data_IF_729338558236
#
_entry.id   IF_729338558236
#
_cell.length_a   1.000
_cell.length_b   1.000
_cell.length_c   1.000
_cell.angle_alpha   90.00
_cell.angle_beta   90.00
_cell.angle_gamma   90.00
#
_symmetry.space_group_name_H-M   'P 1'
#
loop_
_entity.id
_entity.type
_entity.pdbx_description
1 polymer ?
#
# COMPACT_ATOMS: atom_id res chain seq x y z
N UNK A 1 -19.19 1.93 -11.08
CA UNK A 1 -17.89 1.78 -10.77
C UNK A 1 -17.87 2.54 -9.46
N UNK A 2 -16.99 1.36 -8.28
CA UNK A 2 -17.17 2.32 -7.33
C UNK A 2 -15.75 2.63 -7.32
N UNK A 3 -15.57 3.71 -6.29
CA UNK A 3 -14.56 4.44 -5.74
C UNK A 3 -12.83 3.43 -5.35
N UNK A 4 -11.67 3.25 -6.31
CA UNK A 4 -10.92 2.65 -5.49
C UNK A 4 -10.05 3.95 -4.75
N UNK A 5 -9.28 3.89 -3.52
CA UNK A 5 -8.42 4.75 -3.32
C UNK A 5 -7.12 4.08 -3.35
N UNK A 6 -5.90 5.27 -3.93
CA UNK A 6 -4.87 5.05 -4.55
C UNK A 6 -4.07 5.45 -3.64
N UNK A 7 -2.97 4.47 -2.92
CA UNK A 7 -1.66 5.06 -1.98
C UNK A 7 -0.56 4.83 -3.08
N UNK A 8 0.51 5.87 -3.03
CA UNK A 8 2.16 5.51 -3.54
C UNK A 8 2.76 5.31 -2.26
N UNK A 9 3.95 5.09 -2.91
CA UNK A 9 5.06 3.96 -1.89
C UNK A 9 5.59 5.19 -1.02
N UNK A 10 5.30 6.55 -1.39
CA UNK A 10 5.98 7.64 -0.64
C UNK A 10 5.18 7.89 0.81
N UNK A 11 3.99 7.74 0.56
CA UNK A 11 3.09 7.42 1.46
C UNK A 11 3.06 6.43 2.55
N UNK A 12 3.94 5.42 1.91
CA UNK A 12 3.91 4.02 3.01
C UNK A 12 4.94 4.16 3.85
N UNK A 13 6.53 4.82 3.12
CA UNK A 13 7.35 5.26 3.84
C UNK A 13 7.39 6.27 4.32
N UNK A 14 6.56 7.29 4.27
CA UNK A 14 6.71 8.67 5.42
C UNK A 14 5.50 7.75 6.58
N UNK A 15 4.66 7.33 6.45
CA UNK A 15 4.03 6.75 7.67
C UNK A 15 4.02 5.84 8.25
N UNK A 16 4.36 4.62 7.45
CA UNK A 16 4.63 3.51 7.97
C UNK A 16 6.73 3.00 8.22
N UNK A 17 6.98 1.99 9.29
CA UNK A 17 8.34 1.56 10.03
C UNK A 17 8.30 0.41 9.24
N UNK A 18 9.81 0.29 9.53
CA UNK A 18 10.55 -1.10 9.24
C UNK A 18 9.49 -2.28 10.01
N UNK A 19 9.32 -3.29 9.37
CA UNK A 19 8.76 -4.52 9.66
C UNK A 19 6.60 -4.07 9.80
N UNK A 20 6.45 -2.81 9.65
CA UNK A 20 4.78 -2.74 9.66
C UNK A 20 4.19 -3.15 8.66
N UNK A 21 3.08 -3.80 8.90
CA UNK A 21 1.40 -4.35 7.80
C UNK A 21 0.78 -2.89 7.44
N UNK A 22 1.21 -2.68 5.93
CA UNK A 22 0.57 -2.09 5.18
C UNK A 22 -0.93 -2.66 5.16
N UNK A 23 -1.78 -2.31 5.63
CA UNK A 23 -3.58 -3.23 5.14
C UNK A 23 -4.84 -2.01 5.74
N UNK A 24 -5.89 -2.64 5.25
CA UNK A 24 -6.87 -1.51 5.29
C UNK A 24 -7.15 -1.03 6.77
N UNK A 25 -6.56 -1.73 7.46
CA UNK A 25 -6.85 -1.33 8.86
C UNK A 25 -5.96 -0.16 9.86
N UNK A 26 -4.36 -0.55 9.25
CA UNK A 26 -3.15 0.16 9.74
C UNK A 26 -3.51 1.85 8.84
N UNK A 27 -3.84 1.10 7.68
CA UNK A 27 -4.24 2.34 6.61
C UNK A 27 -5.46 3.60 7.13
N UNK A 28 -6.34 2.69 7.79
CA UNK A 28 -7.65 3.44 8.63
C UNK A 28 -6.86 4.24 9.92
N UNK A 29 -6.15 3.57 10.19
CA UNK A 29 -5.91 3.84 11.97
C UNK A 29 -5.14 5.34 11.92
N UNK A 30 -4.07 5.16 10.68
CA UNK A 30 -3.01 5.95 10.44
C UNK A 30 -3.73 7.12 9.64
N UNK A 31 -5.43 7.43 9.58
CA UNK A 31 -6.08 8.19 8.55
C UNK A 31 -5.88 8.28 7.60
N UNK A 32 -4.88 7.29 7.07
CA UNK A 32 -4.59 7.19 4.93
C UNK A 32 -5.56 7.11 4.30
N UNK A 33 -6.78 6.47 4.71
CA UNK A 33 -7.49 6.01 3.85
C UNK A 33 -8.72 6.12 4.23
N UNK A 34 -9.74 7.16 3.48
CA UNK A 34 -11.42 7.24 3.74
C UNK A 34 -11.87 6.20 4.60
N UNK A 35 -12.71 6.82 5.66
CA UNK A 35 -14.07 5.44 6.21
C UNK A 35 -14.57 4.34 5.28
N UNK A 36 -15.11 5.05 4.19
CA UNK A 36 -15.49 3.79 3.21
C UNK A 36 -14.48 3.38 1.60
N UNK A 37 -13.70 2.65 1.63
CA UNK A 37 -13.23 2.16 -0.06
C UNK A 37 -14.02 1.21 -0.64
N UNK A 38 -15.01 1.02 -1.12
CA UNK A 38 -15.67 0.13 -1.53
C UNK A 38 -15.38 -0.71 -2.54
N UNK A 39 -14.20 0.30 -3.33
CA UNK A 39 -13.51 -0.12 -4.61
C UNK A 39 -12.51 -0.83 -4.23
N UNK A 40 -11.86 -0.44 -2.86
CA UNK A 40 -10.87 -1.10 -2.56
C UNK A 40 -9.33 -0.29 -2.87
N UNK A 41 -8.70 -0.51 -2.44
CA UNK A 41 -7.24 -0.02 -1.94
C UNK A 41 -6.61 -0.38 -3.45
N UNK A 42 -5.70 0.19 -4.24
CA UNK A 42 -4.62 0.18 -4.88
C UNK A 42 -3.37 0.94 -4.70
N UNK A 43 -2.27 -0.26 -4.81
CA UNK A 43 -1.28 0.61 -4.45
C UNK A 43 -0.50 0.94 -5.85
N UNK A 44 0.37 1.93 -6.14
CA UNK A 44 0.71 2.37 -6.82
C UNK A 44 2.51 2.75 -6.40
N UNK A 45 2.66 2.77 -7.90
CA UNK A 45 4.68 2.52 -7.22
C UNK A 45 5.15 4.37 -7.20
N UNK A 46 4.91 5.37 -6.98
CA UNK A 46 4.88 6.68 -7.00
C UNK A 46 6.16 6.46 -6.06
N UNK A 47 7.14 7.35 -6.21
CA UNK A 47 8.32 7.34 -5.44
C UNK A 47 9.12 6.39 -4.85
N UNK A 48 9.76 6.10 -3.71
CA UNK A 48 10.99 5.47 -3.20
C UNK A 48 10.22 4.72 -1.67
N UNK A 49 10.15 3.59 -1.69
CA UNK A 49 10.33 2.67 -0.47
C UNK A 49 11.60 2.22 0.26
N UNK A 50 12.02 2.51 1.01
CA UNK A 50 13.53 1.99 1.57
C UNK A 50 12.25 0.94 2.60
N UNK A 51 11.85 0.84 3.16
CA UNK A 51 11.61 0.30 4.33
C UNK A 51 10.93 -1.20 4.36
N UNK A 52 11.06 -1.79 4.73
CA UNK A 52 10.38 -3.32 5.20
C UNK A 52 9.22 -3.38 5.08
N UNK A 53 8.56 -3.14 4.93
CA UNK A 53 6.95 -3.26 5.49
C UNK A 53 6.30 -4.46 4.64
N UNK A 54 5.14 -5.37 5.27
CA UNK A 54 4.39 -5.81 4.62
C UNK A 54 3.11 -5.22 3.98
N UNK A 55 3.25 -5.49 2.69
CA UNK A 55 1.81 -5.02 2.03
C UNK A 55 0.38 -5.70 2.09
N UNK A 56 -0.54 -5.88 2.53
CA UNK A 56 -1.99 -6.78 2.26
C UNK A 56 -3.06 -5.85 1.19
N UNK A 57 -3.31 -5.83 0.33
CA UNK A 57 -4.41 -4.47 -0.28
C UNK A 57 -5.06 -5.22 -1.44
N UNK A 58 -6.22 -4.79 -2.23
CA UNK A 58 -7.12 -5.23 -2.90
C UNK A 58 -6.03 -5.13 -4.76
N UNK A 59 -5.61 -4.62 -5.00
CA UNK A 59 -5.19 -4.64 -6.28
C UNK A 59 -4.14 -3.55 -5.90
N UNK A 60 -2.70 -3.94 -6.94
CA UNK A 60 -1.08 -3.10 -7.31
C UNK A 60 -1.03 -2.96 -8.70
N UNK A 61 -0.88 -2.02 -9.00
CA UNK A 61 0.04 -1.95 -10.28
C UNK A 61 0.95 -2.43 -10.73
N UNK A 62 1.17 -2.79 -11.99
CA UNK A 62 2.47 -3.63 -12.52
C UNK A 62 3.79 -2.77 -12.18
N UNK A 63 3.79 -1.65 -11.80
CA UNK A 63 5.22 -0.84 -12.13
C UNK A 63 4.94 -1.54 -10.37
N UNK A 64 4.12 -0.98 -9.54
CA UNK A 64 4.52 -1.56 -8.05
C UNK A 64 4.97 -2.64 -7.25
N UNK A 65 4.31 -3.69 -8.00
CA UNK A 65 4.53 -5.30 -7.92
C UNK A 65 6.18 -5.43 -8.43
N UNK A 66 6.22 -4.76 -9.86
CA UNK A 66 8.11 -5.20 -9.83
C UNK A 66 8.94 -4.07 -8.81
N UNK A 67 8.35 -3.00 -8.49
CA UNK A 67 9.16 -2.38 -6.95
C UNK A 67 9.20 -3.22 -6.00
N UNK A 68 7.87 -3.59 -5.99
CA UNK A 68 8.14 -4.38 -4.41
C UNK A 68 9.06 -5.78 -4.47
N UNK A 69 8.82 -6.38 -5.38
CA UNK A 69 10.10 -7.39 -5.39
C UNK A 69 11.26 -7.48 -5.72
N UNK A 70 11.75 -6.11 -5.84
CA UNK A 70 12.93 -5.43 -6.21
C UNK A 70 13.60 -5.40 -4.83
N UNK A 71 12.78 -4.59 -3.60
CA UNK A 71 13.33 -4.31 -3.12
C UNK A 71 12.72 -5.49 -1.74
N UNK A 72 12.42 -7.04 -2.31
CA UNK A 72 11.74 -8.10 -1.41
C UNK A 72 11.20 -8.07 -0.49
N UNK A 73 9.80 -6.86 -0.96
CA UNK A 73 8.70 -6.59 0.23
C UNK A 73 7.71 -8.00 -0.06
N UNK A 74 6.98 -8.21 0.88
CA UNK A 74 6.39 -9.25 1.30
C UNK A 74 5.26 -8.32 0.59
N UNK A 75 4.20 -8.63 0.16
CA UNK A 75 2.77 -8.15 -0.54
C UNK A 75 2.03 -9.07 -1.40
N UNK A 76 0.88 -9.13 -0.57
CA UNK A 76 -0.25 -9.78 -0.90
C UNK A 76 -1.62 -9.51 -0.84
N UNK A 77 -2.09 -9.88 -1.83
CA UNK A 77 -3.45 -9.48 -2.32
C UNK A 77 -4.55 -10.46 -1.79
N UNK A 78 -5.64 -9.48 -1.16
CA UNK A 78 -6.42 -9.84 -0.23
C UNK A 78 -8.28 -9.26 -0.86
#
# INVERSE_FOLDING_TARGET
>A
MKPTFSISLQTIEAFFEDGEVVNVETLRLKKLIPRRVPGGIKILADGTLTKKVSIEVHHFSKTAEEKLNDLGISFKKV
#
